data_IF_388944468417
#
_entry.id   IF_388944468417
#
_cell.length_a   1.000
_cell.length_b   1.000
_cell.length_c   1.000
_cell.angle_alpha   90.00
_cell.angle_beta   90.00
_cell.angle_gamma   90.00
#
_symmetry.space_group_name_H-M   'P 1'
#
loop_
_entity.id
_entity.type
_entity.pdbx_description
1 polymer ?
#
# COMPACT_ATOMS: atom_id res chain seq x y z
N UNK A 1 5.06 18.43 9.11
CA UNK A 1 3.97 17.49 8.26
C UNK A 1 3.79 17.41 6.52
N UNK A 2 3.32 18.72 6.45
CA UNK A 2 3.36 18.73 4.94
C UNK A 2 4.19 18.23 4.42
N UNK A 3 5.98 17.95 4.47
CA UNK A 3 6.61 18.35 3.77
C UNK A 3 7.15 16.47 3.67
N UNK A 4 6.56 15.41 5.19
CA UNK A 4 6.66 14.35 4.66
C UNK A 4 5.59 13.85 3.92
N UNK A 5 4.80 14.43 3.41
CA UNK A 5 3.66 13.76 2.49
C UNK A 5 4.14 14.78 1.05
N UNK A 6 5.14 14.82 0.70
CA UNK A 6 5.31 15.15 -0.32
C UNK A 6 6.81 15.11 -1.10
N UNK A 7 7.16 13.77 -0.48
CA UNK A 7 8.43 13.33 -0.47
C UNK A 7 8.85 11.46 -1.92
N UNK A 8 7.99 11.03 -1.12
CA UNK A 8 8.04 9.36 -1.69
C UNK A 8 6.23 9.22 -2.17
N UNK A 9 5.48 10.00 -1.06
CA UNK A 9 3.78 9.52 -0.97
C UNK A 9 3.52 10.77 -1.71
N UNK A 10 2.90 10.58 -2.29
CA UNK A 10 1.63 11.80 -2.67
C UNK A 10 0.34 11.93 -2.72
N UNK A 11 -0.10 12.09 -1.16
CA UNK A 11 -1.41 11.69 -1.13
C UNK A 11 -2.43 12.72 -1.09
N UNK A 12 -1.53 14.28 -1.37
CA UNK A 12 -2.90 14.83 -1.53
C UNK A 12 -3.28 15.49 -3.12
N UNK A 13 -2.65 14.61 -3.91
CA UNK A 13 -2.06 15.12 -5.53
C UNK A 13 -3.83 14.82 -6.30
N UNK A 14 -3.60 16.02 -6.61
CA UNK A 14 -5.59 15.83 -7.02
C UNK A 14 -6.93 15.69 -5.97
N UNK A 15 -5.98 15.95 -4.88
CA UNK A 15 -7.24 15.62 -3.61
C UNK A 15 -7.83 16.98 -3.44
N UNK A 16 -9.31 17.60 -3.33
CA UNK A 16 -10.29 18.48 -2.68
C UNK A 16 -9.53 18.76 -1.03
N UNK A 17 -8.92 20.01 -0.96
CA UNK A 17 -8.58 20.66 0.56
C UNK A 17 -9.12 21.80 0.74
N UNK A 18 -9.71 21.85 1.93
CA UNK A 18 -10.72 22.96 2.89
C UNK A 18 -8.97 23.50 3.72
N UNK A 19 -8.67 24.64 3.71
CA UNK A 19 -7.91 25.25 4.54
C UNK A 19 -8.77 26.02 5.76
N UNK A 20 -8.77 25.60 7.22
CA UNK A 20 -9.09 26.24 8.49
C UNK A 20 -8.19 26.69 8.94
N UNK A 21 -8.31 27.75 9.92
CA UNK A 21 -7.60 28.20 10.98
C UNK A 21 -8.24 29.59 12.12
N UNK A 22 -7.29 28.86 13.03
CA UNK A 22 -7.88 30.09 14.28
C UNK A 22 -6.98 30.76 14.59
N UNK A 23 -6.64 32.19 15.29
CA UNK A 23 -5.74 32.72 15.60
C UNK A 23 -6.03 33.79 16.70
N UNK A 24 -5.06 33.59 17.79
CA UNK A 24 -5.65 34.82 19.13
C UNK A 24 -5.84 36.46 18.90
N UNK A 25 -5.66 36.80 17.48
CA UNK A 25 -6.16 38.30 17.38
C UNK A 25 -7.14 38.41 16.40
N UNK A 26 -7.60 39.61 15.89
CA UNK A 26 -8.15 40.25 15.30
C UNK A 26 -8.00 40.04 13.80
N UNK A 27 -6.67 39.95 13.12
CA UNK A 27 -6.32 39.38 12.05
C UNK A 27 -6.40 37.83 11.46
N UNK A 28 -6.75 37.49 12.17
CA UNK A 28 -7.39 35.63 12.09
C UNK A 28 -5.96 34.96 11.62
N UNK A 29 -6.02 34.34 10.83
CA UNK A 29 -5.17 33.28 10.06
C UNK A 29 -4.93 33.79 8.53
N UNK A 30 -5.38 34.60 8.25
CA UNK A 30 -5.34 35.68 6.49
C UNK A 30 -3.67 34.86 5.81
N UNK A 31 -2.88 35.52 6.79
CA UNK A 31 -1.12 35.83 5.95
C UNK A 31 -0.80 33.92 5.91
N UNK A 32 -1.16 33.29 7.17
CA UNK A 32 -0.71 31.74 7.41
C UNK A 32 -1.62 31.20 6.34
N UNK A 33 -2.63 31.03 5.72
CA UNK A 33 -3.70 30.54 4.77
C UNK A 33 -3.19 30.48 3.33
N UNK A 34 -3.00 32.26 2.90
CA UNK A 34 -1.87 32.20 1.55
C UNK A 34 -0.66 31.41 1.59
N UNK A 35 -0.27 31.42 2.87
CA UNK A 35 1.17 30.78 3.11
C UNK A 35 0.73 29.25 2.37
N UNK A 36 0.17 28.42 3.30
CA UNK A 36 -0.08 27.25 2.93
C UNK A 36 -1.03 26.90 1.74
N UNK A 37 -1.74 28.00 1.06
CA UNK A 37 -2.23 27.30 -0.10
C UNK A 37 -1.15 27.62 -1.11
N UNK A 38 -0.22 28.12 -1.15
CA UNK A 38 1.20 28.05 -1.82
C UNK A 38 1.38 26.71 -1.63
N UNK A 39 1.82 26.45 -0.47
CA UNK A 39 2.21 25.05 -0.56
C UNK A 39 1.57 23.90 -1.25
N UNK A 40 0.10 24.01 -0.83
CA UNK A 40 -1.13 22.67 -1.21
C UNK A 40 -0.87 22.65 -2.98
N UNK A 41 -0.65 23.90 -3.37
CA UNK A 41 -0.74 24.40 -5.07
C UNK A 41 0.64 23.97 -5.74
N UNK A 42 1.75 23.62 -4.69
CA UNK A 42 3.14 23.58 -5.43
C UNK A 42 3.22 22.10 -5.99
N UNK A 43 4.35 22.21 -6.94
CA UNK A 43 3.88 20.76 -7.89
C UNK A 43 4.89 19.53 -6.51
N UNK A 44 4.25 18.28 -6.23
CA UNK A 44 4.98 17.54 -5.48
C UNK A 44 3.61 16.86 -4.35
N UNK A 45 3.16 18.60 -4.63
CA UNK A 45 1.45 18.13 -3.28
C UNK A 45 0.49 18.35 -4.35
N UNK A 46 0.39 19.21 -5.38
CA UNK A 46 -0.68 19.49 -6.32
C UNK A 46 -2.08 18.67 -5.85
N UNK A 47 -2.57 19.80 -4.59
CA UNK A 47 -3.90 19.47 -4.36
C UNK A 47 -4.79 20.85 -4.52
N UNK A 48 -6.00 20.12 -4.63
CA UNK A 48 -7.23 20.92 -5.41
C UNK A 48 -7.73 21.69 -4.27
N UNK A 49 -7.37 23.15 -3.47
CA UNK A 49 -7.51 24.04 -2.68
C UNK A 49 -8.73 24.54 -3.28
N UNK A 50 -9.85 24.77 -2.10
CA UNK A 50 -11.07 25.63 -2.22
C UNK A 50 -10.42 27.03 -2.19
N UNK A 51 -11.21 28.01 -3.35
CA UNK A 51 -10.79 28.91 -3.15
C UNK A 51 -12.05 30.35 -2.80
N UNK A 52 -11.60 31.08 -2.02
CA UNK A 52 -12.85 31.65 -1.92
C UNK A 52 -13.58 31.37 -0.44
N UNK A 53 -13.80 30.33 0.01
CA UNK A 53 -14.35 29.60 1.21
C UNK A 53 -13.24 29.41 2.22
N UNK A 54 -12.59 30.42 2.66
CA UNK A 54 -11.81 30.37 3.55
C UNK A 54 -12.36 30.44 5.68
N UNK A 55 -12.05 30.07 5.98
CA UNK A 55 -12.53 30.32 7.33
C UNK A 55 -11.30 30.66 8.55
N UNK A 56 -11.42 31.99 9.00
CA UNK A 56 -11.14 32.52 9.58
C UNK A 56 -11.26 32.63 10.87
N UNK A 57 -10.97 31.94 11.89
CA UNK A 57 -11.36 32.44 13.13
C UNK A 57 -10.49 33.17 14.09
N UNK A 58 -11.25 34.85 14.59
CA UNK A 58 -10.05 35.69 14.95
C UNK A 58 -10.52 35.25 16.83
N UNK A 59 -9.76 35.66 17.29
CA UNK A 59 -9.88 35.91 18.89
C UNK A 59 -9.96 34.82 19.84
N UNK A 60 -9.04 32.94 19.21
CA UNK A 60 -9.88 31.99 19.62
C UNK A 60 -9.90 31.46 20.88
N UNK A 61 -9.02 32.16 21.87
CA UNK A 61 -9.30 32.05 23.36
C UNK A 61 -10.66 32.65 23.74
N UNK A 62 -11.54 33.55 23.01
CA UNK A 62 -12.48 33.71 23.65
C UNK A 62 -14.00 32.97 22.99
N UNK A 63 -13.48 32.51 21.73
CA UNK A 63 -14.09 32.13 20.21
C UNK A 63 -15.35 30.32 21.51
N UNK A 64 -14.31 30.02 21.77
CA UNK A 64 -14.82 28.87 22.67
C UNK A 64 -14.66 28.73 23.66
N UNK A 65 -16.21 27.45 24.41
CA UNK A 65 -16.76 27.37 26.13
C UNK A 65 -15.47 26.44 26.81
N UNK A 66 -15.92 26.48 27.64
CA UNK A 66 -14.84 25.32 28.81
C UNK A 66 -15.33 23.78 27.95
N UNK A 67 -16.48 23.29 27.48
CA UNK A 67 -16.14 21.86 26.72
C UNK A 67 -15.55 21.64 25.27
N UNK A 68 -15.23 23.14 24.86
CA UNK A 68 -14.66 23.45 23.62
C UNK A 68 -15.40 23.57 22.81
N UNK A 69 -16.47 24.42 22.74
CA UNK A 69 -17.55 24.29 21.15
C UNK A 69 -18.05 26.01 21.16
N UNK A 70 -17.86 26.03 19.94
CA UNK A 70 -17.49 27.74 19.82
C UNK A 70 -19.56 28.25 19.79
N UNK A 71 -18.83 29.78 20.76
CA UNK A 71 -19.80 30.19 21.38
C UNK A 71 -20.50 31.42 20.56
N UNK A 72 -19.83 31.04 19.63
CA UNK A 72 -20.58 32.67 18.77
C UNK A 72 -21.21 31.43 17.38
N UNK A 73 -23.12 32.03 17.33
CA UNK A 73 -23.93 31.29 16.45
C UNK A 73 -23.50 31.83 15.23
N UNK A 74 -23.10 32.68 14.65
CA UNK A 74 -22.38 33.40 13.39
C UNK A 74 -21.45 33.20 12.78
N UNK A 75 -20.88 32.41 14.20
CA UNK A 75 -19.41 31.53 12.69
C UNK A 75 -19.84 30.38 13.83
N UNK A 76 -20.78 29.65 14.07
CA UNK A 76 -21.17 28.54 13.33
C UNK A 76 -21.76 28.04 12.17
N UNK A 77 -22.42 29.38 11.97
CA UNK A 77 -23.20 28.91 10.14
C UNK A 77 -22.37 29.50 9.69
N UNK A 78 -21.25 30.42 9.50
CA UNK A 78 -19.80 30.54 8.82
C UNK A 78 -19.58 29.39 8.52
N UNK A 79 -19.31 28.61 9.57
CA UNK A 79 -18.53 27.45 9.26
C UNK A 79 -19.10 26.35 8.61
N UNK A 80 -20.81 26.09 8.71
CA UNK A 80 -21.04 25.25 8.25
C UNK A 80 -21.65 25.56 6.86
N UNK A 81 -21.41 27.25 6.86
CA UNK A 81 -21.60 27.18 5.07
C UNK A 81 -20.41 26.55 4.51
N UNK A 82 -19.06 26.97 4.80
CA UNK A 82 -18.18 27.18 4.18
C UNK A 82 -17.77 25.43 3.73
N UNK A 83 -18.10 24.35 4.96
CA UNK A 83 -18.09 22.95 5.13
C UNK A 83 -19.01 22.69 3.85
N UNK A 84 -20.35 23.39 3.66
CA UNK A 84 -21.08 23.12 2.37
C UNK A 84 -20.88 23.23 1.37
N UNK A 85 -19.64 24.35 1.54
CA UNK A 85 -19.34 24.57 -0.15
C UNK A 85 -18.27 23.48 -0.57
N UNK A 86 -17.58 23.45 0.70
CA UNK A 86 -16.46 22.38 0.11
C UNK A 86 -17.03 20.43 -0.34
N UNK A 87 -18.15 20.72 0.66
CA UNK A 87 -18.78 19.23 0.07
C UNK A 87 -19.15 19.24 -1.54
N UNK A 88 -19.92 20.39 -1.99
CA UNK A 88 -20.20 20.64 -3.15
C UNK A 88 -18.83 20.82 -4.09
N UNK A 89 -17.53 21.44 -3.55
CA UNK A 89 -16.55 21.08 -4.26
C UNK A 89 -15.95 19.72 -4.45
N UNK A 90 -16.00 19.29 -3.80
CA UNK A 90 -15.15 17.80 -3.77
C UNK A 90 -15.97 16.88 -4.62
N UNK A 91 -17.62 17.21 -5.09
CA UNK A 91 -18.15 16.82 -5.86
C UNK A 91 -18.14 17.25 -7.18
N UNK A 92 -17.37 18.22 -7.35
CA UNK A 92 -16.81 18.78 -8.80
C UNK A 92 -15.32 17.74 -8.98
N UNK A 93 -14.38 18.18 -7.96
CA UNK A 93 -13.42 17.50 -8.21
C UNK A 93 -12.96 16.24 -8.41
N UNK A 94 -13.88 15.31 -7.73
CA UNK A 94 -13.92 13.95 -7.88
C UNK A 94 -14.14 13.70 -9.48
N UNK A 95 -15.01 14.61 -10.12
CA UNK A 95 -15.22 14.28 -11.57
C UNK A 95 -13.88 13.91 -12.48
N UNK A 96 -13.18 15.06 -12.18
CA UNK A 96 -11.82 15.53 -12.56
C UNK A 96 -10.37 14.14 -12.13
N UNK A 97 -11.10 13.90 -11.07
CA UNK A 97 -9.98 12.41 -11.05
C UNK A 97 -9.63 11.66 -12.25
N UNK A 98 -8.27 11.12 -12.53
CA UNK A 98 -8.26 10.09 -13.04
C UNK A 98 -7.74 9.20 -12.57
N UNK A 99 -8.32 7.94 -12.16
CA UNK A 99 -7.95 7.25 -11.03
C UNK A 99 -6.26 6.30 -11.83
N UNK A 100 -5.83 6.17 -10.83
CA UNK A 100 -4.58 6.06 -10.74
C UNK A 100 -4.87 4.64 -11.45
N UNK A 101 -3.68 4.31 -12.49
CA UNK A 101 -3.92 2.75 -13.29
C UNK A 101 -3.06 1.99 -12.54
N UNK A 102 -4.47 0.78 -12.18
CA UNK A 102 -3.82 -0.06 -11.54
C UNK A 102 -2.23 -0.44 -11.54
N UNK A 103 -1.39 -1.19 -11.37
CA UNK A 103 -0.17 -1.60 -11.83
C UNK A 103 -0.68 -2.95 -12.28
N UNK A 104 -0.42 -3.47 -13.74
CA UNK A 104 -1.05 -4.88 -13.65
C UNK A 104 -0.45 -5.74 -12.69
N UNK A 105 -1.77 -6.42 -12.04
CA UNK A 105 -0.83 -7.40 -11.32
C UNK A 105 -1.45 -9.12 -12.23
N UNK A 106 0.21 -9.55 -12.02
CA UNK A 106 0.54 -11.01 -12.76
C UNK A 106 -0.30 -12.02 -12.09
N UNK A 107 -1.82 -12.04 -11.54
CA UNK A 107 -2.59 -13.10 -11.07
C UNK A 107 -2.34 -14.58 -11.74
N UNK A 108 -1.95 -14.59 -12.49
CA UNK A 108 -1.50 -16.22 -13.55
C UNK A 108 -0.46 -16.34 -13.96
N UNK A 109 0.61 -15.81 -13.06
CA UNK A 109 1.87 -16.20 -13.61
C UNK A 109 2.24 -16.28 -15.10
N UNK A 110 1.91 -15.08 -16.11
CA UNK A 110 2.27 -15.23 -17.52
C UNK A 110 3.54 -14.75 -17.36
N UNK A 111 4.37 -13.99 -16.58
CA UNK A 111 5.75 -12.97 -17.32
C UNK A 111 6.96 -13.81 -16.68
N UNK A 112 7.67 -14.48 -17.10
CA UNK A 112 8.75 -14.95 -16.54
C UNK A 112 9.77 -14.27 -15.79
N UNK A 113 10.35 -14.67 -15.06
CA UNK A 113 11.65 -14.02 -14.67
C UNK A 113 12.49 -14.73 -14.95
N UNK A 114 14.06 -14.76 -14.58
CA UNK A 114 15.33 -14.75 -14.66
C UNK A 114 15.46 -16.40 -14.35
N UNK A 115 14.64 -16.71 -13.22
CA UNK A 115 14.51 -18.10 -12.75
C UNK A 115 13.19 -18.99 -12.74
N UNK A 116 12.18 -18.63 -13.97
CA UNK A 116 11.27 -19.29 -14.34
C UNK A 116 11.83 -20.91 -15.06
N UNK A 117 10.66 -21.52 -14.53
CA UNK A 117 10.56 -22.98 -15.56
C UNK A 117 9.64 -23.03 -16.34
N UNK A 118 10.15 -22.52 -17.57
CA UNK A 118 8.96 -22.70 -18.53
C UNK A 118 8.28 -23.93 -18.94
N UNK A 119 9.52 -24.65 -19.39
CA UNK A 119 9.03 -25.76 -20.08
C UNK A 119 8.53 -27.09 -19.54
N UNK A 120 8.16 -27.03 -18.28
CA UNK A 120 7.17 -27.81 -17.25
C UNK A 120 6.01 -27.63 -16.92
N UNK A 121 4.78 -28.21 -17.45
CA UNK A 121 3.68 -27.54 -16.93
C UNK A 121 3.78 -27.70 -15.30
N UNK A 122 3.48 -26.31 -14.66
CA UNK A 122 3.16 -26.23 -13.10
C UNK A 122 2.33 -27.33 -12.69
N UNK A 123 1.53 -27.20 -13.14
CA UNK A 123 0.05 -28.27 -12.96
C UNK A 123 0.74 -30.01 -13.51
N UNK A 124 2.03 -30.49 -13.65
CA UNK A 124 1.85 -31.49 -14.15
C UNK A 124 2.77 -31.83 -12.41
N UNK A 125 2.36 -33.50 -12.33
CA UNK A 125 2.43 -34.21 -10.89
C UNK A 125 3.72 -34.67 -10.43
N UNK A 126 4.38 -34.97 -11.37
CA UNK A 126 6.09 -35.20 -12.08
C UNK A 126 7.08 -33.47 -12.10
N UNK A 127 6.31 -32.59 -11.66
CA UNK A 127 7.16 -31.28 -12.51
C UNK A 127 8.37 -31.46 -11.29
N UNK A 128 8.52 -31.91 -10.12
CA UNK A 128 9.73 -31.63 -9.12
C UNK A 128 11.10 -32.07 -9.92
N UNK A 129 10.42 -33.74 -10.92
CA UNK A 129 11.94 -34.83 -11.57
C UNK A 129 12.32 -34.06 -12.78
N UNK A 130 10.66 -33.49 -13.64
CA UNK A 130 11.36 -32.59 -15.19
C UNK A 130 11.72 -31.39 -14.86
N UNK A 131 11.64 -31.05 -13.89
CA UNK A 131 12.63 -29.83 -13.82
C UNK A 131 14.07 -29.82 -13.30
N UNK A 132 13.85 -30.85 -12.45
CA UNK A 132 15.72 -31.43 -11.70
C UNK A 132 16.64 -31.51 -13.09
N UNK A 133 15.66 -32.40 -13.88
CA UNK A 133 16.19 -32.81 -15.29
C UNK A 133 17.13 -31.79 -15.92
N UNK A 134 16.15 -30.82 -16.19
CA UNK A 134 16.28 -29.70 -16.97
C UNK A 134 17.37 -28.38 -16.30
N UNK A 135 17.14 -28.43 -15.49
CA UNK A 135 18.16 -27.19 -14.54
C UNK A 135 19.71 -28.18 -14.25
N UNK A 136 19.24 -29.02 -14.16
CA UNK A 136 21.09 -30.22 -13.55
C UNK A 136 20.76 -30.15 -12.22
N UNK A 137 19.22 -30.12 -11.54
CA UNK A 137 19.35 -29.58 -10.12
C UNK A 137 20.09 -31.23 -9.63
N UNK A 138 20.79 -30.97 -8.40
CA UNK A 138 21.28 -31.97 -7.30
C UNK A 138 20.78 -32.02 -6.39
N UNK A 139 20.76 -33.78 -6.46
CA UNK A 139 20.17 -33.89 -4.85
C UNK A 139 21.30 -34.69 -4.14
N UNK A 140 21.01 -35.51 -2.93
CA UNK A 140 22.05 -36.25 -2.50
C UNK A 140 22.84 -35.83 -1.20
N UNK A 141 24.11 -35.94 -1.18
CA UNK A 141 25.34 -36.13 -0.62
C UNK A 141 26.20 -34.68 -0.78
N UNK A 142 25.88 -33.76 -1.75
CA UNK A 142 26.42 -32.61 -2.54
C UNK A 142 26.44 -31.69 -1.18
N UNK A 143 27.31 -31.31 -1.25
CA UNK A 143 27.80 -29.47 -0.18
C UNK A 143 26.83 -28.28 -1.10
N UNK A 144 26.29 -27.86 -0.27
CA UNK A 144 25.11 -26.12 -0.78
C UNK A 144 26.18 -25.30 0.11
N UNK A 145 26.90 -24.38 -0.19
CA UNK A 145 27.02 -23.58 0.72
C UNK A 145 25.73 -22.41 0.63
N UNK A 146 25.31 -22.17 2.17
CA UNK A 146 24.41 -21.11 2.07
C UNK A 146 25.02 -19.87 2.84
N UNK A 147 24.25 -19.16 3.39
CA UNK A 147 24.95 -17.23 3.91
C UNK A 147 26.20 -17.87 4.79
N UNK A 148 25.78 -18.00 5.76
CA UNK A 148 26.47 -18.41 6.97
C UNK A 148 26.95 -19.99 7.71
N UNK A 149 26.52 -21.03 6.42
CA UNK A 149 26.68 -22.35 7.29
C UNK A 149 27.01 -23.12 5.69
N UNK A 150 27.49 -24.43 5.51
CA UNK A 150 27.50 -25.52 4.80
C UNK A 150 26.58 -26.40 5.28
N UNK A 151 25.83 -27.10 3.85
CA UNK A 151 25.12 -28.52 4.33
C UNK A 151 24.91 -29.18 3.15
N UNK A 152 24.60 -30.88 3.12
CA UNK A 152 24.56 -31.03 2.13
C UNK A 152 23.36 -31.26 1.78
N UNK A 153 22.73 -31.47 0.47
CA UNK A 153 21.17 -31.21 0.24
C UNK A 153 20.07 -32.50 1.01
N UNK A 154 20.51 -33.80 1.08
CA UNK A 154 20.41 -34.18 1.94
C UNK A 154 20.22 -33.55 3.38
N UNK A 155 21.07 -32.89 4.19
CA UNK A 155 21.10 -32.45 5.03
C UNK A 155 19.96 -31.00 5.58
N UNK A 156 20.23 -30.20 4.00
CA UNK A 156 19.06 -29.52 4.14
C UNK A 156 17.42 -30.02 3.93
N UNK A 157 17.25 -31.11 3.09
CA UNK A 157 16.27 -31.71 3.42
C UNK A 157 15.78 -32.16 5.17
N UNK A 158 16.59 -32.67 5.50
CA UNK A 158 16.19 -33.32 7.28
C UNK A 158 15.71 -32.39 7.55
N UNK A 159 16.56 -31.11 7.57
CA UNK A 159 16.05 -29.74 8.33
C UNK A 159 15.44 -29.29 8.42
N UNK A 160 14.56 -29.01 6.80
CA UNK A 160 13.35 -28.47 6.36
C UNK A 160 12.08 -29.05 6.82
N UNK A 161 12.36 -30.88 6.65
CA UNK A 161 10.91 -31.80 7.39
C UNK A 161 11.20 -31.67 9.18
N UNK A 162 12.41 -31.40 9.37
CA UNK A 162 12.17 -31.62 11.15
C UNK A 162 11.82 -30.17 11.25
N UNK A 163 10.76 -29.06 10.74
CA UNK A 163 10.35 -27.83 11.17
C UNK A 163 9.04 -28.50 11.34
N UNK A 164 8.58 -27.81 12.93
CA UNK A 164 7.22 -28.54 13.07
C UNK A 164 6.18 -27.44 12.39
N UNK A 165 6.58 -26.50 11.39
CA UNK A 165 5.38 -25.90 10.71
C UNK A 165 5.37 -26.09 9.12
N UNK A 166 4.59 -25.96 8.25
CA UNK A 166 4.70 -25.82 6.78
C UNK A 166 5.42 -24.76 6.16
N UNK A 167 6.48 -24.96 5.51
CA UNK A 167 6.86 -23.85 4.85
C UNK A 167 6.71 -24.42 3.03
N UNK A 168 6.12 -23.17 2.34
CA UNK A 168 5.94 -23.12 1.56
C UNK A 168 6.54 -21.71 0.37
N UNK A 169 7.03 -22.28 -0.51
CA UNK A 169 7.99 -21.30 -1.70
C UNK A 169 6.93 -20.86 -3.25
N UNK A 170 6.62 -19.85 -2.96
CA UNK A 170 6.80 -19.53 -4.41
C UNK A 170 7.82 -17.95 -4.71
N UNK A 171 8.28 -17.99 -6.05
CA UNK A 171 9.27 -16.74 -6.34
C UNK A 171 8.38 -15.69 -7.14
N UNK A 172 9.26 -14.49 -7.21
CA UNK A 172 8.66 -13.32 -8.06
C UNK A 172 7.54 -13.57 -8.85
N UNK A 173 8.01 -14.32 -9.68
CA UNK A 173 6.42 -14.73 -10.63
C UNK A 173 5.44 -15.22 -10.32
N UNK A 174 5.27 -16.08 -8.63
CA UNK A 174 4.13 -16.32 -8.32
C UNK A 174 4.37 -18.21 -8.95
N UNK A 175 5.81 -18.47 -9.38
CA UNK A 175 5.87 -20.00 -9.56
C UNK A 175 5.97 -20.81 -8.02
N UNK A 176 5.23 -22.13 -8.16
CA UNK A 176 5.44 -22.73 -6.88
C UNK A 176 6.88 -23.41 -6.84
N UNK A 177 7.56 -23.42 -5.86
CA UNK A 177 8.90 -24.49 -6.22
C UNK A 177 8.99 -25.03 -5.45
N UNK A 178 8.62 -25.20 -3.65
CA UNK A 178 8.56 -25.92 -2.63
C UNK A 178 7.95 -25.72 -1.78
N UNK A 179 7.26 -27.28 -0.94
CA UNK A 179 6.90 -27.19 0.37
C UNK A 179 7.39 -28.70 1.26
N UNK A 180 7.79 -28.15 2.07
CA UNK A 180 8.27 -29.44 3.34
C UNK A 180 7.45 -30.77 3.70
N UNK A 181 5.99 -30.64 3.69
CA UNK A 181 4.62 -31.63 3.90
C UNK A 181 3.87 -31.87 2.78
N UNK A 182 4.01 -32.67 2.88
CA UNK A 182 2.36 -32.93 2.01
C UNK A 182 1.29 -33.41 2.92
N UNK A 183 0.17 -32.56 2.60
CA UNK A 183 -0.81 -32.69 2.80
C UNK A 183 -1.42 -34.25 3.50
N UNK A 184 -1.55 -35.00 4.52
CA UNK A 184 -2.36 -36.26 5.09
C UNK A 184 -3.33 -36.34 3.67
N UNK A 185 -4.25 -35.41 3.68
CA UNK A 185 -4.95 -35.43 2.67
C UNK A 185 -5.26 -34.19 2.05
N UNK A 186 -4.86 -34.19 0.57
CA UNK A 186 -4.76 -33.34 -0.41
C UNK A 186 -6.29 -32.77 -1.13
N UNK A 187 -7.61 -33.49 -0.64
CA UNK A 187 -8.38 -32.90 -1.50
C UNK A 187 -9.67 -32.25 -0.43
N UNK A 188 -9.06 -32.00 1.03
CA UNK A 188 -9.65 -31.64 1.84
C UNK A 188 -8.84 -29.97 1.83
N UNK A 189 -7.82 -29.50 0.97
CA UNK A 189 -7.42 -28.39 0.47
C UNK A 189 -8.42 -27.47 -0.63
N UNK A 190 -8.62 -25.99 -0.25
CA UNK A 190 -9.12 -25.11 -1.15
C UNK A 190 -8.16 -25.02 -2.20
N UNK A 191 -6.77 -25.22 -1.80
CA UNK A 191 -5.69 -24.93 -2.83
C UNK A 191 -4.97 -26.13 -2.62
N UNK A 192 -5.08 -27.44 -3.67
CA UNK A 192 -4.50 -28.57 -3.47
C UNK A 192 -3.20 -28.59 -3.85
N UNK A 193 -2.06 -28.91 -3.16
CA UNK A 193 -0.62 -28.83 -3.52
C UNK A 193 -0.52 -30.27 -4.42
N UNK A 194 -0.87 -31.06 -4.70
CA UNK A 194 -0.97 -32.31 -5.74
C UNK A 194 -1.79 -31.60 -6.99
N UNK A 195 -1.35 -31.31 -8.26
CA UNK A 195 -2.26 -31.31 -9.53
C UNK A 195 -3.09 -32.81 -10.01
N UNK A 196 -4.47 -32.53 -9.99
CA UNK A 196 -5.55 -33.69 -10.09
C UNK A 196 -5.04 -34.59 -10.90
#
# INVERSE_FOLDING_TARGET
VLEWLSFEVHPFENKPVMIVGASYYDQGTSRAQVHLRKILEAPGVNAYTLPGNEFLLGKAKEAFDLEGNITNEGTINFLEQCLDNFIQYVGVVSKLKKPKPIEPEDLDCNNPIATTVTEVDPDDPEWVEKVAEITGAVSGDTYVKLDHGILTVNQIDMFLKAMPFELTYADDNNQFLYYNNSHQDPDTMFAKRVPP
#
